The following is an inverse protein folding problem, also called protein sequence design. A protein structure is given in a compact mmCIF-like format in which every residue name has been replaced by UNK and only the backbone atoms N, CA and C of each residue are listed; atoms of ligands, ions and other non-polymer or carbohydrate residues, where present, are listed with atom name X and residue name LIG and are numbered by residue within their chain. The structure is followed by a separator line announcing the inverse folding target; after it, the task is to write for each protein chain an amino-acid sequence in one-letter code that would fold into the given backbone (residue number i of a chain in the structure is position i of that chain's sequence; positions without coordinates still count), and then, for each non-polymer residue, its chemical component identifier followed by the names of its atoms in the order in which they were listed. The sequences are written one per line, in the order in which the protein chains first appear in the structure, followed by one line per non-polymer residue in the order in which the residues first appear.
data_IF_087282488012
#
_entry.id   IF_087282488012
#
_cell.length_a   1.000
_cell.length_b   1.000
_cell.length_c   1.000
_cell.angle_alpha   90.00
_cell.angle_beta   90.00
_cell.angle_gamma   90.00
#
_symmetry.space_group_name_H-M   'P 1'
#
loop_
_entity.id
_entity.type
_entity.pdbx_description
1 polymer ?
#
# COMPACT_ATOMS: atom_id res chain seq x y z
N UNK A 1 6.05 6.32 -24.69
CA UNK A 1 5.19 6.64 -25.28
C UNK A 1 3.94 6.33 -24.94
N UNK A 2 2.66 7.44 -25.33
CA UNK A 2 1.38 7.73 -24.80
C UNK A 2 0.78 6.78 -26.00
N UNK A 3 -0.43 5.63 -25.31
CA UNK A 3 -1.50 4.95 -26.69
C UNK A 3 -2.83 5.98 -26.16
N UNK A 4 -3.38 5.51 -27.04
CA UNK A 4 -4.94 5.66 -26.63
C UNK A 4 -5.50 4.20 -26.96
N UNK A 5 -6.43 3.59 -25.74
CA UNK A 5 -7.21 2.67 -25.67
C UNK A 5 -8.49 2.36 -25.37
N UNK A 6 -9.42 2.37 -26.16
CA UNK A 6 -10.71 1.87 -25.44
C UNK A 6 -10.79 0.70 -24.77
N UNK A 7 -11.11 0.75 -23.45
CA UNK A 7 -11.67 0.03 -22.49
C UNK A 7 -13.26 0.24 -21.55
N UNK A 8 -13.98 -0.59 -21.44
CA UNK A 8 -15.06 -0.59 -20.43
C UNK A 8 -14.16 -0.56 -19.15
N UNK A 9 -14.87 0.44 -18.24
CA UNK A 9 -14.59 0.53 -17.35
C UNK A 9 -15.61 0.79 -16.07
N UNK A 10 -15.84 0.01 -14.85
CA UNK A 10 -16.51 0.18 -13.61
C UNK A 10 -16.61 1.84 -13.22
N UNK A 11 -17.64 2.54 -13.64
CA UNK A 11 -17.29 3.72 -13.22
C UNK A 11 -17.37 3.96 -11.43
N UNK A 12 -18.08 3.34 -10.96
CA UNK A 12 -17.82 3.29 -9.19
C UNK A 12 -16.05 2.89 -8.84
N UNK A 13 -16.13 2.27 -9.49
CA UNK A 13 -14.89 1.53 -9.01
C UNK A 13 -13.38 3.06 -9.49
N UNK A 14 -13.60 3.59 -10.89
CA UNK A 14 -12.76 4.68 -11.17
C UNK A 14 -13.05 5.88 -9.97
N UNK A 15 -14.24 6.02 -10.12
CA UNK A 15 -14.32 7.18 -8.62
C UNK A 15 -13.92 7.11 -7.63
N UNK A 16 -14.02 5.81 -7.24
CA UNK A 16 -13.06 5.15 -5.57
C UNK A 16 -11.56 5.81 -5.70
N UNK A 17 -11.01 5.12 -7.26
CA UNK A 17 -9.70 5.35 -7.46
C UNK A 17 -9.36 6.38 -7.43
N UNK A 18 -10.28 7.83 -7.74
CA UNK A 18 -9.75 8.87 -8.31
C UNK A 18 -9.94 9.50 -6.90
N UNK A 19 -11.31 9.66 -5.52
CA UNK A 19 -10.84 9.90 -4.68
C UNK A 19 -9.78 9.50 -3.72
N UNK A 20 -9.47 8.12 -3.75
CA UNK A 20 -7.65 7.72 -3.46
C UNK A 20 -6.97 8.23 -3.81
N UNK A 21 -6.88 8.16 -4.89
CA UNK A 21 -5.77 9.33 -5.56
C UNK A 21 -5.56 10.72 -5.60
N UNK A 22 -6.62 11.53 -5.42
CA UNK A 22 -7.06 12.86 -5.19
C UNK A 22 -7.54 13.55 -6.20
N UNK A 23 -7.29 12.57 -7.82
CA UNK A 23 -7.09 13.00 -8.95
C UNK A 23 -8.83 13.58 -9.80
N UNK A 24 -8.40 14.21 -10.46
CA UNK A 24 -9.90 15.22 -11.06
C UNK A 24 -10.44 14.41 -12.69
N UNK A 25 -9.45 13.56 -13.29
CA UNK A 25 -9.81 12.66 -14.40
C UNK A 25 -9.81 11.29 -14.47
N UNK A 26 -10.25 10.59 -15.25
CA UNK A 26 -10.75 9.19 -15.06
C UNK A 26 -9.06 8.86 -15.58
N UNK A 27 -8.61 9.47 -16.48
CA UNK A 27 -7.24 8.75 -17.33
C UNK A 27 -6.35 9.12 -15.88
N UNK A 28 -5.83 10.16 -15.18
CA UNK A 28 -5.23 10.30 -13.99
C UNK A 28 -5.30 8.90 -13.12
N UNK A 29 -6.61 8.86 -12.76
CA UNK A 29 -7.12 7.48 -12.21
C UNK A 29 -6.52 6.45 -12.48
N UNK A 30 -6.45 6.17 -13.80
CA UNK A 30 -6.08 4.65 -14.12
C UNK A 30 -4.37 4.49 -14.42
N UNK A 31 -4.03 5.98 -14.67
CA UNK A 31 -2.57 5.84 -14.88
C UNK A 31 -2.10 5.58 -13.48
N UNK A 32 -2.39 6.36 -12.38
CA UNK A 32 -2.47 6.53 -10.98
C UNK A 32 -2.32 4.97 -9.95
N UNK A 33 -3.55 4.47 -11.03
CA UNK A 33 -3.72 2.81 -10.31
C UNK A 33 -2.45 1.52 -11.00
N UNK A 34 -2.38 1.84 -12.45
CA UNK A 34 -0.70 0.87 -13.11
C UNK A 34 -0.05 1.71 -12.97
N UNK A 35 0.69 3.06 -11.83
CA UNK A 35 1.90 3.16 -11.29
C UNK A 35 1.77 2.71 -9.99
N UNK A 36 0.72 2.88 -9.64
CA UNK A 36 0.78 1.71 -7.94
C UNK A 36 0.49 0.41 -8.02
N UNK A 37 0.17 -0.12 -9.11
CA UNK A 37 0.57 -1.57 -9.35
C UNK A 37 1.72 -2.02 -10.19
N UNK A 38 2.55 -1.28 -10.83
CA UNK A 38 3.73 -1.48 -10.86
C UNK A 38 4.95 -1.51 -9.68
N UNK A 39 4.16 -0.80 -8.96
CA UNK A 39 5.29 0.07 -7.90
C UNK A 39 4.69 -0.96 -6.28
N UNK A 40 4.08 -1.81 -6.47
CA UNK A 40 3.78 -3.22 -5.88
C UNK A 40 4.81 -3.87 -5.09
N UNK A 41 5.27 -3.54 -4.41
CA UNK A 41 6.27 -4.06 -3.50
C UNK A 41 6.19 -5.50 -3.93
N UNK A 42 7.15 -6.21 -4.51
CA UNK A 42 7.21 -7.15 -4.33
C UNK A 42 7.42 -8.02 -3.09
N UNK A 43 6.36 -8.48 -2.81
CA UNK A 43 6.14 -8.96 -1.30
C UNK A 43 6.63 -10.59 -1.79
N UNK A 44 6.96 -11.19 -2.46
CA UNK A 44 7.73 -12.21 -2.94
C UNK A 44 9.34 -12.17 -1.94
N UNK A 45 9.68 -10.94 -1.74
CA UNK A 45 10.92 -10.90 -1.32
C UNK A 45 10.89 -10.97 0.22
N UNK A 46 9.86 -10.13 0.73
CA UNK A 46 9.00 -9.84 2.06
C UNK A 46 8.84 -11.46 2.87
N UNK A 47 8.25 -12.30 1.70
CA UNK A 47 6.93 -13.68 2.65
C UNK A 47 8.30 -14.53 1.80
N UNK A 48 9.06 -14.58 1.25
CA UNK A 48 10.82 -15.23 1.26
C UNK A 48 11.73 -15.00 2.39
N UNK A 49 11.56 -14.22 3.08
CA UNK A 49 11.80 -14.47 4.83
C UNK A 49 10.91 -15.02 5.78
N UNK A 50 9.79 -15.51 5.43
CA UNK A 50 8.87 -15.90 6.16
C UNK A 50 9.90 -17.20 6.73
N UNK A 51 9.78 -18.16 8.01
CA UNK A 51 10.92 -18.79 8.34
C UNK A 51 12.20 -18.91 8.25
N UNK A 52 13.00 -17.95 7.62
CA UNK A 52 14.39 -17.47 7.63
C UNK A 52 15.21 -17.24 9.04
N UNK A 53 13.79 -17.29 10.31
CA UNK A 53 14.08 -16.64 11.44
C UNK A 53 14.84 -15.06 11.88
N UNK A 54 14.70 -14.45 10.84
CA UNK A 54 15.00 -13.06 10.81
C UNK A 54 15.11 -12.30 11.75
N UNK A 55 14.06 -12.75 13.37
CA UNK A 55 14.32 -12.50 14.78
C UNK A 55 15.73 -12.34 15.48
N UNK A 56 16.25 -11.16 15.67
CA UNK A 56 17.54 -11.29 16.43
C UNK A 56 17.57 -12.34 17.72
N UNK A 57 18.23 -13.09 17.90
CA UNK A 57 18.26 -13.43 18.99
C UNK A 57 18.23 -12.64 20.77
N UNK A 58 16.98 -12.74 21.35
CA UNK A 58 16.87 -11.72 22.30
C UNK A 58 15.83 -10.33 21.84
N UNK A 59 15.43 -10.51 20.82
CA UNK A 59 14.14 -9.65 20.80
C UNK A 59 12.99 -9.94 21.38
N UNK A 60 12.73 -9.28 22.52
CA UNK A 60 11.69 -9.25 23.21
C UNK A 60 10.84 -8.04 22.80
N UNK A 61 9.16 -8.73 21.97
CA UNK A 61 8.29 -7.68 20.94
C UNK A 61 7.74 -6.84 22.17
N UNK A 62 7.53 -6.69 23.85
CA UNK A 62 7.09 -5.93 24.61
C UNK A 62 7.80 -5.35 25.28
N UNK A 63 9.14 -5.06 25.31
CA UNK A 63 10.63 -4.04 25.61
C UNK A 63 10.38 -3.15 24.31
N UNK A 64 9.65 -3.27 23.26
CA UNK A 64 9.93 -2.43 22.01
C UNK A 64 8.65 -1.73 21.78
N UNK A 65 7.44 -1.96 22.65
CA UNK A 65 6.41 -1.13 22.77
C UNK A 65 6.17 0.40 23.01
N UNK A 66 6.41 1.12 22.12
CA UNK A 66 6.35 2.44 22.36
C UNK A 66 5.67 2.78 23.75
N UNK A 67 5.78 3.30 24.68
CA UNK A 67 5.40 3.71 25.92
C UNK A 67 4.31 4.17 26.00
N UNK A 68 3.98 5.28 24.68
CA UNK A 68 3.24 6.32 24.79
C UNK A 68 2.01 6.50 24.32
N UNK A 69 1.26 5.03 24.12
CA UNK A 69 -0.60 4.75 24.29
C UNK A 69 -0.92 4.82 25.05
N UNK A 70 -0.58 4.90 26.72
CA UNK A 70 -1.01 4.51 27.55
C UNK A 70 -0.92 6.00 28.68
N UNK A 71 -2.30 7.01 28.00
CA UNK A 71 -2.38 8.34 28.92
C UNK A 71 -3.04 8.22 29.92
N UNK A 72 -2.07 8.07 31.26
CA UNK A 72 -2.90 8.55 32.54
C UNK A 72 -3.25 10.19 32.88
N UNK A 73 -4.75 10.13 32.26
CA UNK A 73 -5.43 11.06 33.01
C UNK A 73 -5.71 11.38 34.22
N UNK A 74 -4.99 12.23 35.63
CA UNK A 74 -6.10 12.14 36.40
C UNK A 74 -7.52 13.08 36.15
#
# INVERSE_FOLDING_TARGET
MLSRTNIVLDDRLVRRAMKKAGVKTKREAVEAALQAFVREPGYAAVLALRGSGGVADGYEPKASAPSKWFVHEP
#
